data_IF_961078300733
#
_entry.id   IF_961078300733
#
_cell.length_a   1.000
_cell.length_b   1.000
_cell.length_c   1.000
_cell.angle_alpha   90.00
_cell.angle_beta   90.00
_cell.angle_gamma   90.00
#
_symmetry.space_group_name_H-M   'P 1'
#
loop_
_entity.id
_entity.type
_entity.pdbx_description
1 polymer ?
#
# COMPACT_ATOMS: atom_id res chain seq x y z
N UNK A 1 -3.25 -19.38 20.67
CA UNK A 1 -1.89 -19.28 21.47
C UNK A 1 -0.77 -17.89 20.93
N UNK A 2 -0.23 -17.66 21.72
CA UNK A 2 0.57 -16.39 21.41
C UNK A 2 1.86 -17.00 20.33
N UNK A 3 1.89 -16.26 19.06
CA UNK A 3 3.34 -16.75 18.73
C UNK A 3 5.05 -15.66 18.75
N UNK A 4 5.57 -16.57 19.01
CA UNK A 4 7.06 -15.90 19.73
C UNK A 4 7.49 -15.06 18.30
N UNK A 5 7.13 -15.39 16.70
CA UNK A 5 8.01 -14.62 15.62
C UNK A 5 7.63 -13.18 15.62
N UNK A 6 8.80 -12.46 15.64
CA UNK A 6 8.71 -11.15 15.27
C UNK A 6 7.54 -10.43 14.34
N UNK A 7 8.38 -11.61 13.17
CA UNK A 7 7.83 -10.96 11.58
C UNK A 7 6.07 -11.32 11.76
N UNK A 8 5.53 -12.31 12.34
CA UNK A 8 3.99 -12.72 12.58
C UNK A 8 3.78 -11.22 13.60
N UNK A 9 4.07 -10.68 14.43
CA UNK A 9 3.60 -9.62 15.02
C UNK A 9 3.72 -8.51 14.46
N UNK A 10 4.82 -7.92 13.73
CA UNK A 10 4.60 -6.78 13.11
C UNK A 10 3.80 -6.87 11.76
N UNK A 11 3.63 -8.01 11.20
CA UNK A 11 2.41 -7.92 10.41
C UNK A 11 1.18 -7.26 9.78
N UNK A 12 0.48 -6.81 11.13
CA UNK A 12 -0.69 -5.94 11.63
C UNK A 12 -0.02 -4.70 11.01
N UNK A 13 0.96 -4.08 11.26
CA UNK A 13 1.44 -2.55 11.71
C UNK A 13 2.28 -2.63 10.22
N UNK A 14 2.48 -3.31 9.74
CA UNK A 14 3.62 -3.23 8.53
C UNK A 14 3.91 -4.45 7.18
N UNK A 15 3.78 -3.80 5.97
CA UNK A 15 4.15 -5.20 5.02
C UNK A 15 5.41 -5.67 4.94
N UNK A 16 4.78 -7.07 4.76
CA UNK A 16 6.06 -7.71 4.38
C UNK A 16 6.39 -8.54 2.89
N UNK A 17 7.78 -8.69 2.22
CA UNK A 17 7.95 -9.20 0.81
C UNK A 17 7.18 -10.72 1.03
N UNK A 18 6.08 -11.59 0.17
CA UNK A 18 5.55 -13.08 0.14
C UNK A 18 7.12 -13.66 -0.25
N UNK A 19 8.31 -13.26 -0.87
CA UNK A 19 9.32 -13.91 -1.57
C UNK A 19 10.74 -12.60 -1.44
N UNK A 20 11.51 -12.72 -0.52
CA UNK A 20 12.63 -11.94 -0.16
C UNK A 20 13.38 -11.71 -1.37
N UNK A 21 12.88 -11.01 -2.66
CA UNK A 21 13.62 -10.45 -3.88
C UNK A 21 13.44 -9.03 -4.13
N UNK A 22 14.77 -8.33 -3.60
CA UNK A 22 14.62 -7.07 -3.55
C UNK A 22 14.48 -6.29 -4.71
N UNK A 23 15.26 -6.29 -5.86
CA UNK A 23 14.71 -5.93 -7.35
C UNK A 23 12.99 -6.01 -7.37
N UNK A 24 12.73 -7.10 -6.98
CA UNK A 24 11.41 -6.81 -8.05
C UNK A 24 10.43 -6.77 -6.97
N UNK A 25 10.56 -6.43 -5.32
CA UNK A 25 9.61 -5.92 -5.08
C UNK A 25 9.59 -4.48 -4.51
N UNK A 26 10.76 -3.69 -5.25
CA UNK A 26 11.32 -3.00 -5.37
C UNK A 26 10.51 -1.78 -6.46
N UNK A 27 10.32 -2.87 -7.21
CA UNK A 27 9.66 -2.21 -8.94
C UNK A 27 8.14 -2.50 -8.20
N UNK A 28 7.85 -3.76 -7.88
CA UNK A 28 6.07 -3.64 -7.51
C UNK A 28 5.94 -2.38 -6.90
N UNK A 29 6.51 -1.56 -5.57
CA UNK A 29 5.78 -0.89 -5.00
C UNK A 29 6.14 0.06 -5.70
N UNK A 30 7.10 0.58 -6.82
CA UNK A 30 7.49 2.10 -7.55
C UNK A 30 6.25 2.06 -8.32
N UNK A 31 5.35 0.76 -9.29
CA UNK A 31 4.86 0.61 -9.91
C UNK A 31 3.48 1.00 -8.78
N UNK A 32 3.19 0.30 -8.19
CA UNK A 32 2.00 0.64 -6.90
C UNK A 32 1.77 2.08 -6.43
N UNK A 33 2.70 2.56 -6.21
CA UNK A 33 3.02 4.07 -5.80
C UNK A 33 2.16 5.09 -7.12
N UNK A 34 3.30 4.63 -8.20
CA UNK A 34 2.91 5.66 -9.63
C UNK A 34 1.58 5.46 -9.60
N UNK A 35 0.64 4.22 -9.37
CA UNK A 35 -0.81 4.11 -9.88
C UNK A 35 -1.64 5.13 -8.92
N UNK A 36 -1.22 4.69 -7.44
CA UNK A 36 -1.75 6.09 -6.52
C UNK A 36 -1.78 7.52 -6.71
N UNK A 37 -0.15 7.50 -7.22
CA UNK A 37 -0.16 8.76 -7.33
C UNK A 37 -0.62 9.70 -8.68
N UNK A 38 -0.82 8.60 -9.43
CA UNK A 38 -1.68 9.40 -10.91
C UNK A 38 -3.57 9.37 -10.37
N UNK A 39 -3.61 7.90 -10.07
CA UNK A 39 -5.17 8.38 -9.54
C UNK A 39 -5.10 9.74 -8.69
N UNK A 40 -4.76 9.61 -7.35
CA UNK A 40 -5.28 10.78 -6.87
C UNK A 40 -5.15 12.07 -7.52
N UNK A 41 -4.11 12.14 -8.32
CA UNK A 41 -4.02 13.49 -9.39
C UNK A 41 -5.11 13.33 -10.31
N UNK A 42 -5.74 12.74 -10.84
CA UNK A 42 -6.43 12.33 -11.68
C UNK A 42 -7.98 12.30 -11.22
N UNK A 43 -8.21 11.94 -10.24
CA UNK A 43 -9.80 12.51 -8.77
C UNK A 43 -9.59 13.61 -8.25
N UNK A 44 -8.50 14.33 -8.65
CA UNK A 44 -7.98 15.52 -7.62
C UNK A 44 -8.20 16.80 -9.15
N UNK A 45 -8.05 16.52 -9.88
CA UNK A 45 -8.22 17.61 -11.17
C UNK A 45 -9.64 17.97 -12.14
N UNK A 46 -10.54 16.37 -11.50
CA UNK A 46 -11.57 16.67 -11.81
C UNK A 46 -12.97 17.22 -11.11
N UNK A 47 -13.68 17.43 -11.94
CA UNK A 47 -14.87 17.83 -10.71
C UNK A 47 -15.82 16.71 -10.16
N UNK A 48 -15.60 16.21 -9.32
CA UNK A 48 -16.85 15.46 -8.85
C UNK A 48 -17.52 15.82 -7.38
N UNK A 49 -18.35 15.15 -7.58
CA UNK A 49 -19.66 15.74 -5.76
C UNK A 49 -19.01 15.48 -5.10
N UNK A 50 -19.02 17.00 -4.17
CA UNK A 50 -18.67 17.36 -2.73
C UNK A 50 -18.72 15.58 -1.79
N UNK A 51 -17.75 15.35 -1.20
CA UNK A 51 -17.44 14.13 -0.56
C UNK A 51 -17.46 12.94 -0.69
N UNK A 52 -17.31 12.91 -2.01
CA UNK A 52 -17.35 11.50 -2.90
C UNK A 52 -15.69 11.21 -3.29
N UNK A 53 -15.09 12.15 -2.83
CA UNK A 53 -13.51 12.27 -3.47
C UNK A 53 -12.13 11.12 -2.70
N UNK A 54 -12.79 11.29 -1.21
CA UNK A 54 -12.13 10.31 -0.31
C UNK A 54 -12.82 8.75 -0.50
N UNK A 55 -14.11 8.54 -0.81
CA UNK A 55 -14.67 7.51 -1.21
C UNK A 55 -13.70 7.14 -2.28
N UNK A 56 -13.36 7.45 -3.57
CA UNK A 56 -12.48 7.14 -4.56
C UNK A 56 -11.77 6.74 -4.64
N UNK A 57 -11.00 7.61 -3.90
CA UNK A 57 -9.52 7.10 -2.99
C UNK A 57 -9.26 5.98 -2.70
N UNK A 58 -10.28 5.86 -1.42
CA UNK A 58 -10.68 4.54 -0.66
C UNK A 58 -10.48 3.49 -1.82
N UNK A 59 -11.32 3.42 -2.84
CA UNK A 59 -11.73 2.16 -3.68
C UNK A 59 -10.30 1.69 -5.14
N UNK A 60 -9.60 3.21 -4.77
CA UNK A 60 -8.31 3.32 -5.85
C UNK A 60 -7.75 1.93 -5.26
N UNK A 61 -7.66 2.57 -3.56
CA UNK A 61 -5.96 2.21 -2.75
C UNK A 61 -6.70 0.17 -2.45
N UNK A 62 -8.00 -0.10 -2.65
CA UNK A 62 -8.58 -1.18 -2.37
C UNK A 62 -8.33 -2.11 -3.63
N UNK A 63 -8.65 -1.45 -5.02
CA UNK A 63 -8.20 -2.09 -6.27
C UNK A 63 -6.92 -2.00 -6.38
N UNK A 64 -5.40 -0.85 -6.12
CA UNK A 64 -4.18 -1.61 -5.96
C UNK A 64 -3.72 -2.80 -5.00
N UNK A 65 -4.44 -2.23 -4.05
CA UNK A 65 -4.26 -4.24 -2.67
C UNK A 65 -4.89 -5.31 -3.36
N UNK A 66 -5.89 -4.99 -4.31
CA UNK A 66 -6.79 -6.65 -4.61
C UNK A 66 -5.17 -6.96 -5.99
N UNK A 67 -4.74 -5.79 -6.97
CA UNK A 67 -4.31 -6.31 -8.39
C UNK A 67 -2.59 -6.29 -7.64
N UNK A 68 -2.06 -5.76 -6.71
CA UNK A 68 -0.71 -5.52 -6.32
C UNK A 68 -0.22 -5.82 -5.15
N UNK A 69 -1.12 -6.74 -4.36
CA UNK A 69 -0.72 -6.71 -3.19
C UNK A 69 -0.22 -8.12 -2.79
N UNK A 70 0.06 -9.05 -3.94
CA UNK A 70 0.48 -10.27 -3.24
C UNK A 70 1.62 -10.48 -2.92
N UNK A 71 3.04 -9.70 -3.61
CA UNK A 71 4.19 -9.88 -3.71
C UNK A 71 4.86 -8.88 -2.39
N UNK A 72 3.96 -7.96 -2.00
CA UNK A 72 4.84 -7.00 -0.89
C UNK A 72 3.82 -6.72 -0.21
N UNK A 73 2.61 -6.93 -0.15
CA UNK A 73 1.51 -5.99 0.60
C UNK A 73 1.07 -4.74 0.83
N UNK A 74 1.42 -4.32 -0.71
CA UNK A 74 1.50 -2.72 -1.23
C UNK A 74 1.18 -2.28 0.01
N UNK A 75 2.95 -1.77 0.07
CA UNK A 75 2.90 -0.64 1.36
C UNK A 75 2.46 0.76 0.66
N UNK A 76 2.94 1.49 -0.59
CA UNK A 76 2.80 2.31 -1.09
C UNK A 76 2.24 3.76 -0.59
N UNK A 77 3.21 3.75 0.55
CA UNK A 77 3.55 4.62 1.10
C UNK A 77 4.55 4.73 2.29
N UNK A 78 5.73 5.44 2.14
CA UNK A 78 6.46 5.34 3.01
C UNK A 78 6.47 5.40 4.59
N UNK A 79 5.41 6.44 5.17
CA UNK A 79 4.53 6.84 6.78
C UNK A 79 4.07 5.19 6.84
N UNK A 80 3.74 5.21 6.28
CA UNK A 80 2.54 3.67 6.53
C UNK A 80 3.53 2.58 7.20
N UNK A 81 4.47 2.42 6.27
CA UNK A 81 5.08 0.87 6.74
C UNK A 81 6.39 1.71 7.43
N UNK A 82 7.47 2.91 7.50
CA UNK A 82 8.43 2.86 8.02
C UNK A 82 7.87 3.15 9.33
N UNK A 83 6.99 4.02 9.94
CA UNK A 83 6.71 4.45 11.47
C UNK A 83 6.30 3.38 12.26
N UNK A 84 5.63 2.39 11.53
CA UNK A 84 5.38 0.99 12.08
C UNK A 84 6.62 0.45 12.42
N UNK A 85 7.62 -0.11 11.92
CA UNK A 85 8.59 -0.58 12.26
C UNK A 85 9.88 -0.10 12.77
N UNK A 86 9.68 1.40 13.41
CA UNK A 86 11.05 2.09 14.28
C UNK A 86 9.85 2.40 15.58
N UNK A 87 8.86 2.29 15.90
CA UNK A 87 8.28 2.30 16.86
C UNK A 87 8.25 1.19 17.75
#
# INVERSE_FOLDING_TARGET
>A
QATADADTKLAPFSTMPAIKHPLSNLLSEMIGTFILVLGILALGTNTITDGLNPFLVGLLIIVIGMALGGPTGYAINPARDLGPRIT
#
